data_IF_171047275060
#
_entry.id   IF_171047275060
#
_cell.length_a   1.000
_cell.length_b   1.000
_cell.length_c   1.000
_cell.angle_alpha   90.00
_cell.angle_beta   90.00
_cell.angle_gamma   90.00
#
_symmetry.space_group_name_H-M   'P 1'
#
loop_
_entity.id
_entity.type
_entity.pdbx_description
1 polymer ?
#
# COMPACT_ATOMS: atom_id res chain seq x y z
N UNK A 1 -8.71 -20.01 -17.82
CA UNK A 1 -7.09 -19.83 -17.70
C UNK A 1 -6.40 -19.72 -17.12
N UNK A 2 -5.47 -19.05 -16.56
CA UNK A 2 -4.28 -18.21 -16.20
C UNK A 2 -2.86 -18.78 -16.61
N UNK A 3 -2.34 -17.81 -17.51
CA UNK A 3 -0.73 -18.18 -18.20
C UNK A 3 -0.29 -17.39 -16.28
N UNK A 4 1.18 -17.90 -15.97
CA UNK A 4 1.60 -17.38 -14.84
C UNK A 4 3.23 -18.18 -15.20
N UNK A 5 4.04 -17.04 -14.72
CA UNK A 5 5.55 -17.43 -14.44
C UNK A 5 5.50 -17.76 -12.96
N UNK A 6 6.60 -19.33 -12.72
CA UNK A 6 7.01 -19.83 -11.79
C UNK A 6 8.21 -18.86 -10.98
N UNK A 7 8.05 -17.95 -9.86
CA UNK A 7 8.70 -17.01 -9.50
C UNK A 7 9.94 -17.47 -9.07
N UNK A 8 9.78 -19.06 -8.96
CA UNK A 8 11.29 -20.07 -8.69
C UNK A 8 12.25 -20.14 -9.63
N UNK A 9 11.66 -20.41 -10.80
CA UNK A 9 12.52 -21.32 -11.95
C UNK A 9 12.15 -20.37 -13.19
N UNK A 10 11.08 -19.29 -13.29
CA UNK A 10 10.34 -18.37 -14.65
C UNK A 10 9.89 -19.90 -15.58
N UNK A 11 9.41 -20.69 -15.42
CA UNK A 11 8.66 -22.27 -16.94
C UNK A 11 7.37 -21.45 -16.62
N UNK A 12 7.13 -21.51 -17.61
CA UNK A 12 5.65 -21.48 -17.92
C UNK A 12 4.65 -22.13 -16.58
N UNK A 13 3.55 -21.76 -16.44
CA UNK A 13 2.46 -22.47 -15.76
C UNK A 13 1.28 -22.14 -16.25
N UNK A 14 0.19 -23.25 -16.17
CA UNK A 14 -1.30 -22.31 -15.77
C UNK A 14 -1.74 -22.72 -14.37
N UNK A 15 -2.10 -21.50 -14.17
CA UNK A 15 -2.27 -21.36 -12.74
C UNK A 15 -1.22 -20.80 -11.66
N UNK A 16 -1.63 -19.30 -11.16
CA UNK A 16 -0.72 -18.87 -10.95
C UNK A 16 -0.34 -19.40 -9.06
N UNK A 17 -0.76 -19.90 -8.70
CA UNK A 17 -1.30 -20.24 -7.19
C UNK A 17 -0.49 -21.92 -7.38
N UNK A 18 -0.84 -22.62 -8.11
CA UNK A 18 -0.28 -24.02 -8.36
C UNK A 18 0.84 -24.39 -8.36
N UNK A 19 1.03 -25.45 -7.84
CA UNK A 19 2.72 -26.32 -7.94
C UNK A 19 3.51 -26.24 -8.98
N UNK A 20 4.63 -25.87 -9.33
CA UNK A 20 5.17 -25.73 -10.94
C UNK A 20 5.33 -27.04 -11.32
N UNK A 21 5.19 -27.59 -12.18
CA UNK A 21 5.27 -28.78 -12.54
C UNK A 21 6.92 -29.28 -12.88
N UNK A 22 8.04 -28.03 -13.34
CA UNK A 22 9.16 -28.10 -13.44
C UNK A 22 9.84 -28.16 -12.08
N UNK A 23 9.94 -27.07 -11.21
CA UNK A 23 10.62 -27.30 -10.01
C UNK A 23 10.02 -27.57 -8.76
N UNK A 24 8.36 -28.02 -9.22
CA UNK A 24 7.86 -28.57 -7.85
C UNK A 24 7.12 -27.54 -6.78
N UNK A 25 8.31 -25.56 -7.06
CA UNK A 25 7.64 -24.84 -6.05
C UNK A 25 6.37 -24.56 -6.30
N UNK A 26 5.36 -24.05 -5.01
CA UNK A 26 4.51 -23.99 -4.69
C UNK A 26 4.79 -22.68 -3.06
N UNK A 27 3.63 -21.60 -4.11
CA UNK A 27 3.77 -20.14 -3.11
C UNK A 27 2.68 -20.61 -1.85
N UNK A 28 3.89 -20.76 -0.80
CA UNK A 28 2.76 -20.80 0.46
C UNK A 28 2.63 -19.32 1.30
N UNK A 29 3.44 -18.53 1.58
CA UNK A 29 3.06 -17.64 1.89
C UNK A 29 2.15 -16.12 1.62
N UNK A 30 1.72 -15.42 2.14
CA UNK A 30 0.86 -14.70 1.20
C UNK A 30 1.49 -13.88 0.03
N UNK A 31 3.00 -13.37 0.65
CA UNK A 31 3.85 -12.85 0.00
C UNK A 31 4.04 -13.83 -1.11
N UNK A 32 4.36 -14.83 -1.18
CA UNK A 32 4.44 -15.53 -2.13
C UNK A 32 3.39 -15.65 -3.71
N UNK A 33 2.10 -15.95 -2.91
CA UNK A 33 1.32 -16.05 -3.50
C UNK A 33 0.58 -14.36 -4.19
N UNK A 34 1.08 -13.63 -3.10
CA UNK A 34 1.22 -12.22 -4.16
C UNK A 34 2.08 -11.94 -5.45
N UNK A 35 3.42 -12.29 -5.40
CA UNK A 35 4.37 -12.63 -6.25
C UNK A 35 3.95 -13.24 -7.30
N UNK A 36 3.43 -14.29 -6.98
CA UNK A 36 3.24 -15.54 -8.29
C UNK A 36 1.95 -15.09 -8.85
N UNK A 37 0.90 -14.03 -8.30
CA UNK A 37 -0.28 -13.61 -8.71
C UNK A 37 0.43 -12.26 -9.69
N UNK A 38 1.40 -11.49 -9.50
CA UNK A 38 1.70 -10.23 -10.26
C UNK A 38 2.62 -10.94 -11.54
N UNK A 39 3.03 -12.30 -11.40
CA UNK A 39 3.92 -12.68 -13.05
C UNK A 39 2.95 -13.35 -13.68
N UNK A 40 1.34 -12.97 -13.76
CA UNK A 40 0.45 -13.86 -14.34
C UNK A 40 -0.30 -12.89 -15.19
N UNK A 41 -1.14 -13.66 -16.15
CA UNK A 41 -2.06 -13.04 -17.35
C UNK A 41 -2.66 -11.92 -17.26
N UNK A 42 -3.52 -11.88 -15.55
CA UNK A 42 -3.65 -11.15 -15.23
C UNK A 42 -3.52 -9.36 -14.74
N UNK A 43 -2.31 -9.42 -15.36
CA UNK A 43 -1.17 -8.45 -14.48
C UNK A 43 -0.89 -7.84 -16.34
N UNK A 44 -0.18 -9.05 -16.86
CA UNK A 44 0.94 -8.21 -18.14
C UNK A 44 0.69 -8.89 -19.15
N UNK A 45 0.77 -8.50 -19.92
CA UNK A 45 0.78 -9.52 -21.52
C UNK A 45 2.12 -10.31 -21.74
N UNK A 46 1.96 -11.39 -23.08
CA UNK A 46 2.87 -11.98 -23.03
C UNK A 46 3.82 -11.76 -22.85
N UNK A 47 4.52 -10.88 -23.82
CA UNK A 47 6.17 -10.43 -24.56
C UNK A 47 6.49 -9.34 -23.05
N UNK A 48 5.71 -9.23 -22.10
CA UNK A 48 6.45 -9.14 -20.50
C UNK A 48 6.28 -9.86 -19.68
N UNK A 49 5.94 -10.97 -19.41
CA UNK A 49 5.52 -12.34 -19.01
C UNK A 49 6.96 -13.24 -19.71
N UNK A 50 7.12 -13.33 -20.46
CA UNK A 50 8.31 -13.33 -21.62
C UNK A 50 9.91 -12.70 -20.34
N UNK A 51 9.41 -11.50 -21.31
CA UNK A 51 10.93 -10.78 -20.03
C UNK A 51 10.87 -11.43 -18.44
N UNK A 52 9.84 -11.74 -18.01
CA UNK A 52 10.15 -12.38 -16.38
C UNK A 52 10.55 -13.37 -16.00
N UNK A 53 9.92 -14.35 -17.36
CA UNK A 53 10.61 -15.67 -17.07
C UNK A 53 11.85 -15.85 -17.36
N UNK A 54 12.41 -14.93 -18.42
CA UNK A 54 14.05 -15.21 -18.87
C UNK A 54 15.17 -14.54 -17.74
N UNK A 55 14.61 -13.35 -17.39
CA UNK A 55 15.24 -12.64 -16.07
C UNK A 55 14.85 -13.94 -14.93
N UNK A 56 14.03 -14.59 -14.68
CA UNK A 56 13.93 -15.33 -13.51
C UNK A 56 14.92 -16.74 -13.76
N UNK A 57 14.89 -17.07 -14.98
CA UNK A 57 15.83 -18.29 -15.74
C UNK A 57 16.91 -17.93 -15.30
N UNK A 58 17.45 -16.54 -16.04
CA UNK A 58 19.08 -16.09 -15.54
C UNK A 58 19.25 -15.87 -13.79
N UNK A 59 18.18 -16.37 -12.98
CA UNK A 59 18.68 -15.99 -11.89
C UNK A 59 18.35 -14.77 -10.91
N UNK A 60 17.66 -13.64 -11.68
CA UNK A 60 17.75 -12.57 -11.86
C UNK A 60 16.46 -12.78 -10.62
N UNK A 61 16.47 -11.60 -9.94
CA UNK A 61 15.39 -11.00 -8.94
C UNK A 61 14.41 -10.02 -9.52
N UNK A 62 12.91 -10.91 -9.75
CA UNK A 62 12.08 -9.65 -10.57
C UNK A 62 12.21 -8.32 -9.39
N UNK A 63 12.02 -6.80 -9.97
CA UNK A 63 12.17 -5.43 -9.31
C UNK A 63 10.82 -5.84 -8.76
N UNK A 64 10.26 -6.09 -7.69
CA UNK A 64 8.86 -5.55 -6.79
C UNK A 64 8.52 -4.62 -6.51
N UNK A 65 7.85 -4.17 -7.16
CA UNK A 65 7.21 -2.99 -5.90
C UNK A 65 6.93 -3.58 -4.41
N UNK A 66 6.60 -3.12 -3.34
CA UNK A 66 6.77 -3.13 -1.94
C UNK A 66 5.22 -3.14 -1.73
N UNK A 67 4.91 -1.74 -1.90
CA UNK A 67 3.38 -1.10 -2.09
C UNK A 67 2.27 -1.85 -3.06
N UNK A 68 2.89 -2.26 -4.07
CA UNK A 68 1.91 -2.84 -4.64
C UNK A 68 1.54 -4.15 -4.36
N UNK A 69 3.28 -5.02 -4.01
CA UNK A 69 2.85 -6.63 -3.22
C UNK A 69 2.43 -6.09 -1.84
N UNK A 70 2.06 -5.43 -1.24
CA UNK A 70 1.63 -5.28 0.28
C UNK A 70 0.12 -5.25 -0.31
N UNK A 71 -0.36 -4.31 -0.72
CA UNK A 71 -1.90 -4.06 -1.64
C UNK A 71 -1.99 -5.53 -2.39
N UNK A 72 -1.68 -6.17 -2.60
CA UNK A 72 -1.95 -6.99 -3.55
C UNK A 72 -1.73 -9.18 -2.53
N UNK A 73 -0.96 -9.02 -1.58
CA UNK A 73 -1.00 -9.53 -0.06
C UNK A 73 -1.83 -9.43 0.70
N UNK A 74 -2.53 -8.82 0.95
CA UNK A 74 -3.58 -8.16 1.83
C UNK A 74 -4.68 -9.44 1.80
N UNK A 75 -5.33 -9.65 1.10
CA UNK A 75 -6.69 -10.89 0.67
C UNK A 75 -5.39 -12.44 1.07
N UNK A 76 -4.88 -12.28 0.70
CA UNK A 76 -4.05 -13.77 1.52
C UNK A 76 -3.56 -13.94 2.49
N UNK A 77 -3.16 -12.44 3.56
CA UNK A 77 -2.86 -12.52 4.86
C UNK A 77 -4.29 -12.74 5.48
N UNK A 78 -5.37 -12.39 5.26
CA UNK A 78 -6.69 -12.35 5.23
C UNK A 78 -6.83 -13.60 5.76
N UNK A 79 -7.15 -14.57 4.53
CA UNK A 79 -7.45 -15.99 4.44
C UNK A 79 -6.51 -16.76 4.97
N UNK A 80 -5.16 -16.45 5.16
CA UNK A 80 -4.35 -17.38 6.19
C UNK A 80 -4.65 -17.21 8.05
N UNK A 81 -4.89 -15.67 7.94
CA UNK A 81 -5.69 -15.53 9.57
C UNK A 81 -6.72 -16.39 9.79
N UNK A 82 -7.21 -16.19 8.75
CA UNK A 82 -8.74 -16.74 8.77
C UNK A 82 -8.05 -18.31 9.35
N UNK A 83 -7.93 -19.14 8.57
CA UNK A 83 -7.21 -20.46 8.02
C UNK A 83 -6.66 -21.22 10.06
N UNK A 84 -5.85 -20.05 10.05
CA UNK A 84 -5.01 -20.32 11.27
C UNK A 84 -5.78 -20.18 12.75
N UNK A 85 -6.87 -18.63 12.57
CA UNK A 85 -7.24 -18.94 13.97
C UNK A 85 -8.87 -18.69 14.42
N UNK A 86 -9.31 -19.74 13.01
CA UNK A 86 -10.48 -19.90 13.71
C UNK A 86 -11.28 -21.29 14.19
N UNK A 87 -11.73 -21.10 15.02
CA UNK A 87 -11.99 -22.20 16.24
C UNK A 87 -13.11 -22.28 15.98
N UNK A 88 -12.63 -23.74 15.28
CA UNK A 88 -13.72 -25.15 14.42
C UNK A 88 -14.68 -25.69 15.70
N UNK A 89 -14.29 -25.79 16.90
CA UNK A 89 -14.84 -26.10 17.72
C UNK A 89 -16.26 -25.17 18.22
N UNK A 90 -16.07 -23.84 18.27
CA UNK A 90 -16.83 -22.99 18.74
C UNK A 90 -17.48 -21.90 17.94
N UNK A 91 -16.96 -22.30 16.74
CA UNK A 91 -17.47 -21.38 15.21
C UNK A 91 -17.12 -19.81 15.37
N UNK A 92 -15.75 -19.27 16.47
CA UNK A 92 -15.99 -18.47 16.72
C UNK A 92 -13.96 -17.87 15.78
N UNK A 93 -13.74 -17.09 15.85
CA UNK A 93 -12.71 -16.23 15.31
C UNK A 93 -12.53 -14.74 16.35
N UNK A 94 -11.06 -14.37 16.36
CA UNK A 94 -10.60 -13.65 17.36
C UNK A 94 -10.29 -12.44 16.16
N UNK A 95 -10.87 -11.00 16.11
CA UNK A 95 -11.16 -10.17 15.27
C UNK A 95 -9.72 -9.54 15.04
N UNK A 96 -9.15 -9.36 13.94
CA UNK A 96 -7.80 -8.96 13.45
C UNK A 96 -7.64 -7.79 14.21
N UNK A 97 -8.33 -6.98 14.05
CA UNK A 97 -8.15 -5.30 14.68
C UNK A 97 -7.92 -4.86 16.10
N UNK A 98 -9.45 -5.56 17.09
CA UNK A 98 -9.75 -5.51 18.22
C UNK A 98 -9.53 -6.93 19.14
N UNK A 99 -8.90 -7.96 18.80
CA UNK A 99 -8.73 -8.96 19.32
C UNK A 99 -10.20 -9.38 19.90
N UNK A 100 -11.12 -9.27 19.41
CA UNK A 100 -12.72 -9.14 20.41
C UNK A 100 -12.94 -10.73 19.54
N UNK A 101 -13.50 -11.53 20.25
CA UNK A 101 -14.11 -13.03 19.63
C UNK A 101 -15.20 -12.57 19.27
N UNK A 102 -15.69 -12.90 17.83
CA UNK A 102 -17.11 -13.17 16.77
C UNK A 102 -17.16 -14.13 16.19
N UNK A 103 -18.28 -14.28 15.81
CA UNK A 103 -18.85 -15.30 14.71
C UNK A 103 -18.64 -14.87 13.07
N UNK A 104 -17.96 -15.50 12.51
CA UNK A 104 -18.02 -14.82 11.12
C UNK A 104 -18.93 -15.47 10.40
N UNK A 105 -19.51 -14.67 9.65
CA UNK A 105 -20.80 -14.81 9.09
C UNK A 105 -19.95 -15.84 7.66
N UNK A 106 -18.86 -15.74 6.95
CA UNK A 106 -18.03 -16.40 6.09
C UNK A 106 -16.38 -15.70 6.32
N UNK A 107 -15.71 -16.00 5.49
CA UNK A 107 -13.98 -15.84 5.55
C UNK A 107 -14.15 -14.18 6.38
N UNK A 108 -14.49 -13.74 7.19
CA UNK A 108 -14.50 -12.03 7.47
C UNK A 108 -13.21 -12.22 8.97
N UNK A 109 -12.51 -11.39 8.88
CA UNK A 109 -11.16 -11.42 9.66
C UNK A 109 -11.77 -10.25 10.68
N UNK A 110 -12.66 -9.24 10.35
CA UNK A 110 -13.17 -8.34 11.36
C UNK A 110 -14.25 -8.40 11.91
N UNK A 111 -14.67 -8.22 13.51
CA UNK A 111 -15.81 -8.68 14.08
C UNK A 111 -16.88 -7.54 13.41
N UNK A 112 -18.21 -7.57 13.36
CA UNK A 112 -19.32 -6.35 13.17
C UNK A 112 -19.33 -5.13 13.93
N UNK A 113 -18.92 -5.14 15.04
CA UNK A 113 -18.38 -3.65 15.54
C UNK A 113 -17.13 -2.71 14.69
N UNK A 114 -16.23 -4.33 14.27
CA UNK A 114 -14.87 -3.28 13.56
C UNK A 114 -15.49 -2.45 12.34
N UNK A 115 -16.01 -3.70 11.70
CA UNK A 115 -16.74 -2.99 10.51
C UNK A 115 -18.43 -2.23 10.38
N UNK A 116 -18.78 -2.03 11.36
CA UNK A 116 -19.46 -1.02 11.49
C UNK A 116 -18.39 0.21 12.07
N UNK A 117 -17.54 0.49 13.08
CA UNK A 117 -16.59 1.51 13.11
C UNK A 117 -16.15 2.34 12.07
N UNK A 118 -16.48 1.33 10.57
CA UNK A 118 -15.60 1.70 9.47
C UNK A 118 -16.78 2.43 8.50
N UNK A 119 -17.76 1.77 8.82
CA UNK A 119 -18.79 2.31 7.41
C UNK A 119 -20.40 2.98 7.64
N UNK A 120 -20.87 4.00 7.13
CA UNK A 120 -21.86 4.30 6.99
C UNK A 120 -22.62 3.76 5.83
N UNK A 121 -24.51 3.03 6.63
CA UNK A 121 -24.88 2.05 5.49
C UNK A 121 -25.19 2.76 3.67
N UNK A 122 -24.61 1.93 2.90
CA UNK A 122 -25.29 1.56 1.71
C UNK A 122 -23.97 0.38 0.76
N UNK A 123 -25.02 -0.60 0.07
CA UNK A 123 -24.39 -2.15 -0.18
C UNK A 123 -23.88 -1.34 -1.97
N UNK A 124 -23.15 -2.20 -2.44
CA UNK A 124 -22.59 -2.07 -4.22
C UNK A 124 -22.37 -3.38 -4.44
N UNK A 125 -23.34 -3.79 -5.65
CA UNK A 125 -22.95 -4.85 -6.36
C UNK A 125 -21.18 -5.01 -7.12
N UNK A 126 -20.15 -6.08 -6.51
CA UNK A 126 -18.47 -5.94 -7.48
C UNK A 126 -19.18 -6.58 -8.90
N UNK A 127 -19.62 -6.59 -9.24
CA UNK A 127 -20.12 -7.20 -10.67
C UNK A 127 -20.82 -6.24 -11.59
N UNK A 128 -21.42 -5.38 -10.86
CA UNK A 128 -22.38 -4.73 -11.54
C UNK A 128 -22.91 -3.66 -11.10
N UNK A 129 -22.29 -2.85 -9.98
CA UNK A 129 -21.82 -1.59 -9.58
C UNK A 129 -23.64 -1.19 -8.90
N UNK A 130 -24.45 -1.78 -8.80
CA UNK A 130 -25.54 -1.82 -8.38
C UNK A 130 -25.86 -1.47 -7.10
N UNK A 131 -26.25 -0.47 -6.63
CA UNK A 131 -26.23 -0.13 -5.18
C UNK A 131 -27.72 -0.74 -4.43
N UNK A 132 -27.75 -0.87 -3.93
CA UNK A 132 -29.14 -1.84 -2.76
C UNK A 132 -28.85 -0.82 -1.43
N UNK A 133 -30.21 -0.90 -0.68
CA UNK A 133 -30.42 0.30 0.48
C UNK A 133 -30.62 -0.42 1.72
N UNK A 134 -30.35 -1.61 1.66
CA UNK A 134 -29.63 -2.77 2.43
C UNK A 134 -30.28 -4.15 3.06
N UNK A 135 -29.35 -4.73 3.69
CA UNK A 135 -30.07 -6.30 3.81
C UNK A 135 -29.80 -7.20 2.84
N UNK A 136 -29.38 -7.03 1.58
CA UNK A 136 -29.11 -8.37 0.75
C UNK A 136 -27.46 -8.81 0.77
N UNK A 137 -27.12 -10.05 0.58
CA UNK A 137 -25.93 -10.93 0.68
C UNK A 137 -25.27 -10.94 -0.57
N UNK A 138 -26.64 -10.43 -1.80
CA UNK A 138 -25.66 -11.18 -2.78
C UNK A 138 -27.21 -10.37 -3.55
N UNK A 139 -26.37 -9.75 -5.21
CA UNK A 139 -26.98 -8.88 -6.06
C UNK A 139 -28.08 -9.84 -6.54
N UNK A 140 -29.36 -9.54 -6.27
CA UNK A 140 -30.63 -10.13 -6.90
C UNK A 140 -30.18 -9.97 -8.90
N UNK A 141 -29.61 -9.15 -9.43
CA UNK A 141 -29.29 -9.09 -10.94
C UNK A 141 -28.11 -10.45 -11.32
N UNK A 142 -26.69 -10.60 -10.65
CA UNK A 142 -26.26 -11.65 -11.04
C UNK A 142 -25.54 -12.66 -9.66
N UNK A 143 -26.18 -13.00 -8.96
CA UNK A 143 -25.83 -13.76 -7.86
C UNK A 143 -24.27 -12.78 -7.20
N UNK A 144 -23.79 -12.50 -7.85
CA UNK A 144 -22.41 -11.84 -6.82
C UNK A 144 -22.53 -11.05 -5.26
N UNK A 145 -21.85 -11.36 -4.38
CA UNK A 145 -21.81 -10.64 -3.02
C UNK A 145 -21.56 -9.14 -3.19
N UNK A 146 -22.72 -8.41 -2.40
CA UNK A 146 -22.79 -6.94 -2.23
C UNK A 146 -21.96 -6.33 -1.05
N UNK A 147 -21.13 -5.94 -1.37
CA UNK A 147 -19.94 -4.74 -0.16
C UNK A 147 -20.72 -3.45 -0.05
N UNK A 148 -19.95 -2.03 1.09
CA UNK A 148 -20.66 -1.31 1.43
C UNK A 148 -19.83 -0.62 0.52
N UNK A 149 -20.61 0.95 -0.08
CA UNK A 149 -20.50 1.70 -0.76
C UNK A 149 -19.09 2.72 -0.15
N UNK A 150 -19.33 3.77 1.31
CA UNK A 150 -18.24 4.17 2.03
C UNK A 150 -16.70 3.83 2.19
N UNK A 151 -17.12 2.19 2.44
CA UNK A 151 -15.53 1.48 2.81
C UNK A 151 -14.94 0.97 1.17
N UNK A 152 -15.95 0.97 0.16
CA UNK A 152 -15.11 0.23 -0.98
C UNK A 152 -14.26 1.83 -1.15
N UNK A 153 -14.91 3.05 -1.00
CA UNK A 153 -14.54 3.93 -1.93
C UNK A 153 -13.12 4.33 -1.12
N UNK A 154 -13.24 4.30 0.38
CA UNK A 154 -11.91 4.65 1.18
C UNK A 154 -10.69 3.59 0.94
N UNK A 155 -11.21 2.40 1.11
CA UNK A 155 -9.95 1.26 0.77
C UNK A 155 -9.38 1.02 -0.53
N UNK A 156 -10.07 1.27 -1.55
CA UNK A 156 -10.02 1.69 -3.24
C UNK A 156 -9.10 3.15 -3.41
N UNK A 157 -9.61 3.76 -2.89
CA UNK A 157 -9.03 5.68 -2.97
C UNK A 157 -7.64 4.87 -2.48
N UNK A 158 -8.00 5.21 -1.20
CA UNK A 158 -6.44 4.97 -0.18
C UNK A 158 -5.32 3.81 -0.85
N UNK A 159 -5.64 2.89 -1.44
CA UNK A 159 -4.74 2.18 -2.41
C UNK A 159 -4.43 2.60 -3.45
N UNK A 160 -5.73 3.37 -4.26
CA UNK A 160 -4.90 3.62 -5.62
C UNK A 160 -4.00 5.27 -5.29
N UNK A 161 -4.03 5.80 -4.65
CA UNK A 161 -3.04 6.90 -3.99
C UNK A 161 -1.97 6.35 -3.89
N UNK A 162 -2.03 5.30 -2.96
CA UNK A 162 -0.61 4.66 -2.18
C UNK A 162 0.19 3.93 -3.39
N UNK A 163 -0.29 3.73 -4.32
CA UNK A 163 0.00 2.92 -5.67
C UNK A 163 0.28 3.48 -6.53
N UNK A 164 -0.20 4.88 -6.87
CA UNK A 164 -0.27 6.05 -7.80
C UNK A 164 0.88 6.82 -7.06
N UNK A 165 1.18 7.33 -6.18
CA UNK A 165 2.42 7.73 -5.44
C UNK A 165 3.39 7.05 -5.25
N UNK A 166 3.52 5.77 -5.46
CA UNK A 166 4.85 4.93 -5.56
C UNK A 166 5.15 4.85 -6.84
N UNK A 167 3.96 4.66 -8.09
CA UNK A 167 4.50 4.38 -9.53
C UNK A 167 4.88 5.88 -10.11
N UNK A 168 3.95 6.94 -9.39
CA UNK A 168 4.95 8.45 -10.25
C UNK A 168 6.14 8.53 -9.72
N UNK A 169 6.38 8.24 -8.47
CA UNK A 169 7.71 8.36 -8.18
C UNK A 169 9.09 7.24 -8.36
N UNK A 170 8.31 5.92 -9.28
CA UNK A 170 9.60 5.26 -9.85
C UNK A 170 9.56 4.99 -11.14
N UNK A 171 8.35 5.69 -11.81
CA UNK A 171 8.43 6.63 -13.15
C UNK A 171 9.06 8.18 -13.86
N UNK A 172 8.79 8.65 -12.45
CA UNK A 172 9.24 9.87 -13.18
C UNK A 172 9.53 10.85 -11.66
N UNK A 173 10.87 10.05 -11.00
CA UNK A 173 11.51 10.80 -10.22
C UNK A 173 11.50 12.26 -10.18
N UNK A 174 10.84 13.17 -9.62
CA UNK A 174 11.16 14.75 -9.86
C UNK A 174 12.43 15.25 -9.42
N UNK A 175 13.13 14.37 -8.68
CA UNK A 175 14.68 14.98 -8.81
C UNK A 175 15.44 15.00 -10.03
N UNK A 176 15.21 13.72 -11.26
CA UNK A 176 15.60 13.39 -12.24
C UNK A 176 15.71 14.95 -13.14
N UNK A 177 14.47 16.00 -12.42
CA UNK A 177 14.64 17.32 -13.60
C UNK A 177 15.45 17.99 -12.97
N UNK A 178 16.32 18.17 -11.65
CA UNK A 178 16.66 19.12 -11.18
C UNK A 178 18.70 18.19 -10.77
N UNK A 179 19.43 18.58 -11.80
CA UNK A 179 20.65 18.45 -11.81
C UNK A 179 21.56 18.22 -10.85
N UNK A 180 21.39 19.59 -10.22
CA UNK A 180 21.50 20.12 -8.88
C UNK A 180 21.42 19.17 -7.61
N UNK A 181 20.32 19.17 -7.44
CA UNK A 181 19.67 17.60 -6.63
C UNK A 181 20.20 16.72 -6.42
N UNK A 182 19.70 16.37 -7.89
CA UNK A 182 20.55 14.70 -8.53
C UNK A 182 21.85 14.69 -8.10
N UNK A 183 22.55 15.77 -7.87
CA UNK A 183 24.08 15.17 -7.74
C UNK A 183 24.16 15.43 -6.04
N UNK A 184 23.46 16.54 -5.69
CA UNK A 184 23.29 16.06 -4.09
C UNK A 184 23.05 15.11 -3.65
N UNK A 185 22.38 14.64 -3.98
CA UNK A 185 21.44 13.30 -3.68
C UNK A 185 22.25 12.02 -3.66
N UNK A 186 22.97 12.25 -4.78
CA UNK A 186 24.10 11.06 -4.96
C UNK A 186 25.11 10.88 -4.43
N UNK A 187 25.68 12.23 -3.68
CA UNK A 187 26.44 12.34 -2.26
C UNK A 187 25.83 11.82 -0.69
N UNK A 188 24.98 11.59 -1.00
CA UNK A 188 23.77 11.06 0.18
C UNK A 188 24.64 9.49 0.86
N UNK A 189 25.39 9.29 2.29
CA UNK A 189 24.93 7.88 2.65
C UNK A 189 23.95 7.46 2.14
N UNK A 190 23.98 5.75 2.35
CA UNK A 190 23.09 5.05 1.85
C UNK A 190 21.40 4.95 2.67
N UNK A 191 21.70 4.94 4.25
CA UNK A 191 20.67 5.21 5.18
C UNK A 191 20.30 6.55 4.79
N UNK A 192 20.85 7.82 4.34
CA UNK A 192 20.52 9.36 4.19
C UNK A 192 19.80 9.05 3.19
N UNK A 193 20.08 8.36 2.09
CA UNK A 193 19.23 8.17 0.57
C UNK A 193 17.99 7.66 0.96
N UNK A 194 17.55 6.63 1.77
CA UNK A 194 16.96 5.49 2.56
C UNK A 194 15.86 7.00 2.53
N UNK A 195 16.55 7.38 3.75
CA UNK A 195 15.19 8.50 4.66
C UNK A 195 14.75 10.11 3.41
N UNK A 196 16.29 9.98 2.61
CA UNK A 196 15.40 10.71 1.51
C UNK A 196 14.56 10.46 0.91
N UNK A 197 14.33 9.08 -0.06
CA UNK A 197 13.33 8.49 -0.78
C UNK A 197 12.10 8.31 0.47
N UNK A 198 12.26 8.22 1.54
CA UNK A 198 10.79 8.14 2.30
C UNK A 198 10.24 9.60 2.44
N UNK A 199 11.02 10.63 2.85
CA UNK A 199 10.63 11.79 2.32
C UNK A 199 9.91 12.46 1.52
N UNK A 200 10.62 11.91 0.47
CA UNK A 200 9.62 11.90 -0.62
C UNK A 200 8.66 11.74 -0.59
N UNK A 201 8.35 10.52 -0.76
CA UNK A 201 7.05 9.35 -0.20
C UNK A 201 5.71 10.27 0.54
N UNK A 202 6.53 10.61 1.98
CA UNK A 202 5.70 11.44 2.61
C UNK A 202 5.09 12.80 1.95
N UNK A 203 5.74 13.35 1.42
CA UNK A 203 5.57 14.61 0.80
C UNK A 203 4.80 14.47 -0.21
N UNK A 204 5.01 13.26 -1.12
CA UNK A 204 3.92 12.90 -2.26
C UNK A 204 2.12 12.50 -1.89
N UNK A 205 2.66 11.58 -0.78
CA UNK A 205 0.95 11.17 -0.02
C UNK A 205 0.32 12.31 0.31
N UNK A 206 1.25 13.48 1.08
CA UNK A 206 0.56 14.31 1.45
C UNK A 206 -0.18 15.49 0.80
N UNK A 207 1.00 15.81 -0.81
CA UNK A 207 -0.29 16.48 -1.54
C UNK A 207 -1.28 15.67 -2.16
N UNK A 208 -1.26 14.43 -2.47
CA UNK A 208 -2.58 13.69 -2.55
C UNK A 208 -3.78 13.77 -1.71
N UNK A 209 -3.08 14.06 -0.49
CA UNK A 209 -4.43 14.17 0.57
C UNK A 209 -4.75 15.69 0.57
N UNK A 210 -3.72 16.89 0.25
CA UNK A 210 -4.12 17.77 0.39
C UNK A 210 -5.38 17.96 -1.24
N UNK A 211 -5.15 17.54 -2.28
CA UNK A 211 -5.73 17.08 -3.37
C UNK A 211 -7.55 16.54 -2.96
N UNK A 212 -7.40 15.85 -2.53
CA UNK A 212 -8.48 15.21 -1.98
C UNK A 212 -9.29 15.50 -0.79
N UNK A 213 -9.01 16.90 -0.05
CA UNK A 213 -9.39 17.45 0.94
C UNK A 213 -10.75 18.14 0.12
N UNK A 214 -10.21 18.50 -1.16
CA UNK A 214 -11.15 19.36 -1.40
C UNK A 214 -12.61 18.83 -2.41
N UNK A 215 -12.76 17.18 -2.79
CA UNK A 215 -13.44 16.74 -3.27
C UNK A 215 -13.93 15.62 -2.37
N UNK A 216 -13.58 15.28 -1.36
CA UNK A 216 -14.05 13.92 -0.01
C UNK A 216 -15.05 15.09 0.83
N UNK A 217 -16.47 14.12 0.64
CA UNK A 217 -17.90 14.67 1.20
C UNK A 217 -17.79 14.97 2.76
N UNK A 218 -16.32 14.41 3.64
CA UNK A 218 -16.45 14.36 4.95
C UNK A 218 -15.32 13.99 5.53
N UNK A 219 -14.75 14.96 6.39
CA UNK A 219 -13.75 14.70 6.80
C UNK A 219 -13.00 13.31 7.63
N UNK A 220 -14.23 12.57 7.91
CA UNK A 220 -13.96 11.27 8.58
C UNK A 220 -13.60 10.23 7.28
N UNK A 221 -14.15 10.58 6.41
CA UNK A 221 -14.30 9.42 4.82
C UNK A 221 -12.52 10.26 4.60
N UNK A 222 -12.24 11.18 4.33
CA UNK A 222 -10.56 11.18 4.48
C UNK A 222 -9.53 10.72 5.24
N UNK A 223 -10.05 11.03 6.51
CA UNK A 223 -9.25 10.44 7.31
C UNK A 223 -8.98 8.45 7.25
N UNK A 224 -10.08 7.90 6.72
CA UNK A 224 -10.24 6.29 6.32
C UNK A 224 -9.42 6.55 5.24
N UNK A 225 -9.10 7.21 4.33
CA UNK A 225 -8.80 6.97 3.41
C UNK A 225 -7.20 7.05 3.73
N UNK A 226 -6.92 8.28 4.35
CA UNK A 226 -5.34 8.52 4.84
C UNK A 226 -5.19 6.82 5.66
N UNK A 227 -5.62 6.53 6.33
CA UNK A 227 -5.17 5.55 7.55
C UNK A 227 -5.01 4.19 6.11
N UNK A 228 -5.53 4.20 5.52
CA UNK A 228 -5.55 2.92 4.31
C UNK A 228 -4.12 3.32 3.17
N UNK A 229 -4.35 4.23 3.07
CA UNK A 229 -3.10 4.74 2.59
C UNK A 229 -1.83 4.39 3.28
N UNK A 230 -1.91 4.52 4.37
CA UNK A 230 -0.50 4.95 5.69
C UNK A 230 -0.22 3.36 5.94
N UNK A 231 -1.37 2.92 6.05
CA UNK A 231 -1.33 0.94 6.30
C UNK A 231 -0.83 -0.02 5.16
N UNK A 232 -0.69 0.07 4.01
CA UNK A 232 -0.28 -0.21 2.56
C UNK A 232 1.32 -0.20 2.88
N UNK A 233 1.88 1.30 3.28
CA UNK A 233 2.99 1.44 3.61
C UNK A 233 3.91 0.92 4.46
N UNK A 234 2.85 1.05 5.92
CA UNK A 234 3.63 0.14 6.94
C UNK A 234 3.55 -1.34 6.41
N UNK A 235 2.22 -1.93 5.75
CA UNK A 235 3.01 -3.13 5.45
C UNK A 235 3.75 -3.80 4.30
N UNK A 236 4.44 -2.69 3.45
CA UNK A 236 5.40 -2.91 2.85
C UNK A 236 6.69 -2.53 3.44
N UNK A 237 6.79 -1.90 4.67
CA UNK A 237 7.74 -2.05 5.36
C UNK A 237 8.28 -3.64 5.91
N UNK A 238 7.27 -4.34 5.99
CA UNK A 238 7.22 -5.57 6.70
C UNK A 238 7.85 -6.83 5.82
N UNK A 239 7.13 -6.80 4.93
CA UNK A 239 7.68 -7.09 3.37
C UNK A 239 8.85 -7.00 3.15
N UNK A 240 9.69 -5.38 3.40
CA UNK A 240 11.34 -5.46 3.23
C UNK A 240 12.29 -5.78 4.40
N UNK A 241 11.20 -6.77 5.15
CA UNK A 241 11.91 -6.91 6.28
C UNK A 241 11.92 -6.63 7.68
N UNK A 242 11.27 -5.21 8.03
CA UNK A 242 11.18 -4.63 9.35
C UNK A 242 10.28 -5.55 9.77
N UNK A 243 10.50 -5.61 11.26
CA UNK A 243 9.50 -6.56 12.49
C UNK A 243 8.69 -6.09 12.57
N UNK A 244 7.08 -6.80 12.38
CA UNK A 244 5.90 -6.53 12.81
C UNK A 244 5.61 -5.33 13.93
N UNK A 245 6.50 -5.79 14.89
CA UNK A 245 6.23 -4.95 16.05
C UNK A 245 6.83 -3.42 15.66
N UNK A 246 7.71 -3.23 15.42
CA UNK A 246 8.51 -1.63 14.90
C UNK A 246 7.61 -1.55 13.85
N UNK A 247 7.19 -2.02 12.84
CA UNK A 247 6.40 -1.14 11.99
C UNK A 247 5.32 -0.48 12.39
N UNK A 248 4.53 -1.12 13.35
CA UNK A 248 3.21 0.20 13.88
C UNK A 248 3.19 1.70 14.13
N UNK A 249 5.09 1.41 14.49
CA UNK A 249 5.18 3.12 14.24
C UNK A 249 5.44 3.97 13.38
N UNK A 250 5.24 3.14 11.93
CA UNK A 250 5.06 4.06 10.91
C UNK A 250 3.69 4.49 10.63
N UNK A 251 2.72 4.48 10.71
CA UNK A 251 1.48 5.11 10.65
C UNK A 251 1.59 6.51 11.19
N UNK A 252 1.71 6.58 12.60
CA UNK A 252 2.01 7.78 13.74
C UNK A 252 3.37 8.73 13.40
N UNK A 253 4.38 7.62 12.62
CA UNK A 253 5.31 8.39 11.60
C UNK A 253 4.88 9.56 10.49
N UNK A 254 4.40 9.12 9.62
CA UNK A 254 3.41 9.26 8.56
C UNK A 254 2.41 10.69 8.93
N UNK A 255 1.82 10.77 10.23
CA UNK A 255 0.62 11.34 10.50
C UNK A 255 1.08 12.40 11.44
N UNK A 256 2.28 12.04 12.17
CA UNK A 256 3.29 13.36 12.89
C UNK A 256 3.65 14.16 11.70
N UNK A 257 4.60 13.53 10.77
CA UNK A 257 4.47 14.57 8.60
C UNK A 257 3.59 14.98 8.50
N UNK A 258 2.65 15.23 8.19
CA UNK A 258 0.92 15.09 7.62
C UNK A 258 1.25 16.85 8.86
N UNK A 259 1.00 16.24 9.79
CA UNK A 259 0.49 17.88 11.08
C UNK A 259 1.76 18.78 10.82
N UNK A 260 3.00 18.43 10.98
CA UNK A 260 4.27 19.19 10.37
C UNK A 260 3.93 19.72 8.75
N UNK A 261 3.18 19.65 8.12
CA UNK A 261 3.03 20.11 6.68
C UNK A 261 1.85 20.41 6.94
N UNK A 262 0.64 20.62 7.65
CA UNK A 262 -0.04 21.61 8.05
C UNK A 262 -0.06 22.58 8.80
N UNK A 263 0.87 22.22 10.19
CA UNK A 263 1.28 23.61 10.15
C UNK A 263 1.91 24.59 9.45
N UNK A 264 2.78 24.22 8.41
CA UNK A 264 3.80 24.71 7.55
C UNK A 264 2.37 26.04 6.47
N UNK A 265 1.46 24.47 6.00
CA UNK A 265 0.61 25.38 5.49
C UNK A 265 -0.52 26.29 6.19
N UNK A 266 -0.53 25.93 7.25
CA UNK A 266 -1.84 26.77 8.12
C UNK A 266 -1.09 28.25 8.36
N UNK A 267 0.33 28.35 8.69
CA UNK A 267 1.32 29.45 9.11
C UNK A 267 1.01 30.57 7.70
N UNK A 268 1.32 30.21 6.67
CA UNK A 268 1.31 30.90 5.82
C UNK A 268 0.52 30.85 4.09
N UNK A 269 -0.53 30.84 4.16
CA UNK A 269 -1.73 30.54 3.14
C UNK A 269 -1.44 30.75 1.82
N UNK A 270 -0.29 31.99 1.56
CA UNK A 270 -0.24 32.60 0.18
C UNK A 270 1.02 32.11 -0.64
N UNK A 271 1.62 31.96 0.42
CA UNK A 271 3.60 30.96 0.20
C UNK A 271 3.56 29.48 0.50
N UNK A 272 2.50 29.07 0.99
CA UNK A 272 2.50 27.98 1.69
C UNK A 272 3.73 26.78 1.15
N UNK A 273 3.22 27.22 -0.31
CA UNK A 273 4.40 25.96 -1.46
C UNK A 273 5.64 26.53 -1.49
N UNK A 274 6.38 27.25 -1.05
CA UNK A 274 7.65 27.77 -1.07
C UNK A 274 8.08 27.45 0.64
N UNK A 275 7.62 27.59 1.55
CA UNK A 275 7.71 27.11 2.57
C UNK A 275 7.39 25.09 3.19
N UNK A 276 6.38 24.91 2.53
CA UNK A 276 6.64 23.05 2.55
C UNK A 276 7.06 22.54 1.41
N UNK A 277 7.88 23.57 0.13
CA UNK A 277 8.97 22.87 -0.75
C UNK A 277 10.67 22.61 0.83
N UNK A 278 10.84 23.99 0.88
CA UNK A 278 11.83 24.13 1.50
C UNK A 278 11.80 23.36 2.96
N UNK A 279 11.17 22.91 4.03
CA UNK A 279 10.42 21.70 4.82
C UNK A 279 10.99 20.37 4.18
N UNK A 280 10.38 20.20 3.16
CA UNK A 280 10.73 19.16 2.46
C UNK A 280 12.30 18.52 1.90
N UNK A 281 12.85 19.77 1.36
CA UNK A 281 14.35 20.26 0.78
C UNK A 281 14.98 19.80 2.01
N UNK A 282 14.62 20.45 4.05
CA UNK A 282 15.52 20.42 4.36
C UNK A 282 15.71 19.04 5.02
N UNK A 283 14.57 18.42 5.35
CA UNK A 283 13.89 16.88 5.92
C UNK A 283 15.22 15.63 5.02
N UNK A 284 14.76 16.16 3.29
CA UNK A 284 15.70 15.20 2.18
C UNK A 284 16.90 15.11 2.49
N UNK A 285 17.16 16.11 2.50
CA UNK A 285 18.78 16.44 2.34
C UNK A 285 19.24 16.49 3.85
N UNK A 286 18.56 16.63 4.77
CA UNK A 286 19.47 17.08 6.47
C UNK A 286 20.03 18.13 5.91
N UNK A 287 19.88 19.35 5.58
CA UNK A 287 20.36 20.64 5.02
C UNK A 287 20.39 21.52 6.58
N UNK A 288 19.81 21.53 7.47
CA UNK A 288 19.97 21.86 8.56
C UNK A 288 21.43 21.35 9.18
N UNK A 289 21.89 20.02 8.89
CA UNK A 289 23.09 19.82 9.65
C UNK A 289 24.34 20.21 9.06
N UNK A 290 24.11 20.11 7.52
CA UNK A 290 24.75 20.96 6.82
C UNK A 290 25.53 22.28 6.67
N UNK A 291 23.85 23.31 6.38
CA UNK A 291 23.98 24.38 6.14
C UNK A 291 24.47 25.14 8.02
N UNK A 292 23.99 24.21 9.32
CA UNK A 292 24.86 24.52 10.49
C UNK A 292 26.55 24.13 10.49
N UNK A 293 26.93 22.78 10.03
CA UNK A 293 28.17 22.67 9.71
C UNK A 293 28.77 24.19 9.36
N UNK A 294 28.44 24.19 7.88
CA UNK A 294 29.11 25.66 7.07
C UNK A 294 28.63 26.76 7.51
N UNK A 295 27.72 27.39 8.50
CA UNK A 295 27.68 28.26 9.41
C UNK A 295 28.69 28.18 10.40
N UNK A 296 29.09 27.19 10.74
CA UNK A 296 29.93 26.93 12.13
C UNK A 296 31.75 26.69 11.89
N UNK A 297 31.39 26.62 10.21
CA UNK A 297 33.04 26.73 10.08
C UNK A 297 33.22 27.91 9.50
N UNK A 298 32.05 28.53 9.26
CA UNK A 298 32.84 30.64 8.69
C UNK A 298 32.41 31.50 10.03
N UNK A 299 32.43 31.19 10.96
CA UNK A 299 32.04 32.11 12.10
C UNK A 299 33.26 31.42 13.03
#
# INVERSE_FOLDING_TARGET
MTLAVCTACGQYKFGALVRCERCSHLPVTALDKAKAMTVSDHNFGGETLEEFKNLIEAGTELPYDPVSLASSSAPFQEEAYFEENFDFTNGMLSCKRCNCPFEPTNEEVFCPRCMEEANPLLSVCMSCDKVYDSSGNFCQKCGNRLIQRSERRALEVGREIAVSVRRILSNKDPLEQCEFLLQLRGQLPSEDLASSQHEFENFAMYTAVMALRQFVESGELLVAIVKEMVEIYRASFVIQGVREVDSQQIPVLYMRRFDEYDRVVARNPDQWMLLLADTVTKNCYGVERHLKAAMEMVL
#
